data_IF_454257334392
#
_entry.id   IF_454257334392
#
_cell.length_a   1.000
_cell.length_b   1.000
_cell.length_c   1.000
_cell.angle_alpha   90.00
_cell.angle_beta   90.00
_cell.angle_gamma   90.00
#
_symmetry.space_group_name_H-M   'P 1'
#
loop_
_entity.id
_entity.type
_entity.pdbx_description
1 polymer ?
#
# COMPACT_ATOMS: atom_id res chain seq x y z
N UNK A 1 13.34 0.62 45.16
CA UNK A 1 13.80 -0.60 44.37
C UNK A 1 12.81 -0.19 42.95
N UNK A 2 13.84 0.49 42.12
CA UNK A 2 13.26 1.26 40.79
C UNK A 2 13.35 -0.38 39.17
N UNK A 3 12.19 -1.20 39.35
CA UNK A 3 11.93 -2.02 38.31
C UNK A 3 12.31 -0.98 37.22
N UNK A 4 13.29 -1.56 36.18
CA UNK A 4 13.65 -1.03 34.77
C UNK A 4 12.20 -0.97 34.10
N UNK A 5 12.04 0.50 33.21
CA UNK A 5 11.28 0.19 32.55
C UNK A 5 11.70 -0.38 31.17
N UNK A 6 11.58 -1.63 31.17
CA UNK A 6 11.81 -2.24 30.19
C UNK A 6 10.85 -3.16 29.23
N UNK A 7 10.27 -1.93 28.25
CA UNK A 7 9.34 -2.31 26.69
C UNK A 7 9.60 -1.67 25.96
N UNK A 8 10.38 -1.89 25.07
CA UNK A 8 11.04 -1.58 24.13
C UNK A 8 10.28 -2.98 23.08
N UNK A 9 8.87 -2.91 22.85
CA UNK A 9 8.35 -3.98 22.48
C UNK A 9 6.78 -3.82 21.72
N UNK A 10 6.54 -2.89 20.55
CA UNK A 10 5.72 -3.35 19.67
C UNK A 10 3.98 -3.51 20.22
N UNK A 11 3.51 -2.44 20.42
CA UNK A 11 2.12 -2.63 20.68
C UNK A 11 1.53 -0.83 20.08
N UNK A 12 1.61 -0.86 18.96
CA UNK A 12 0.58 -0.27 18.39
C UNK A 12 -0.52 -0.81 18.32
N UNK A 13 -1.89 -0.49 19.09
CA UNK A 13 -3.04 -1.35 19.10
C UNK A 13 -3.77 -1.35 17.63
N UNK A 14 -4.21 -2.28 17.10
CA UNK A 14 -5.19 -2.23 15.97
C UNK A 14 -6.30 -1.29 16.63
N UNK A 15 -6.33 -0.71 17.35
CA UNK A 15 -7.58 0.55 17.57
C UNK A 15 -7.06 1.78 16.88
N UNK A 16 -5.98 2.02 17.71
CA UNK A 16 -5.72 3.42 16.36
C UNK A 16 -5.22 4.02 14.88
N UNK A 17 -5.42 2.23 14.59
CA UNK A 17 -5.49 2.44 13.04
C UNK A 17 -6.68 2.67 12.62
N UNK A 18 -7.84 1.94 13.55
CA UNK A 18 -9.41 2.26 12.81
C UNK A 18 -9.38 3.80 12.81
N UNK A 19 -8.99 4.61 13.85
CA UNK A 19 -9.34 5.89 13.56
C UNK A 19 -9.20 6.50 12.55
N UNK A 20 -7.39 6.42 12.41
CA UNK A 20 -6.86 7.35 11.24
C UNK A 20 -7.43 7.07 9.91
N UNK A 21 -7.89 5.67 10.03
CA UNK A 21 -8.84 5.09 8.46
C UNK A 21 -10.12 5.64 8.28
N UNK A 22 -10.69 5.82 9.47
CA UNK A 22 -12.42 6.82 9.70
C UNK A 22 -11.97 7.92 9.21
N UNK A 23 -11.15 9.34 9.55
CA UNK A 23 -10.57 10.72 9.42
C UNK A 23 -10.36 10.25 8.38
N UNK A 24 -9.16 9.60 7.21
CA UNK A 24 -9.20 9.55 5.90
C UNK A 24 -10.19 9.41 5.30
N UNK A 25 -11.19 8.33 5.58
CA UNK A 25 -11.99 8.16 4.52
C UNK A 25 -13.09 8.91 4.41
N UNK A 26 -13.23 9.50 5.86
CA UNK A 26 -14.26 10.74 5.81
C UNK A 26 -13.93 11.80 4.97
N UNK A 27 -12.64 11.84 4.84
CA UNK A 27 -12.16 13.28 3.98
C UNK A 27 -12.27 12.94 2.49
N UNK A 28 -11.93 11.50 2.17
CA UNK A 28 -12.07 11.34 0.90
C UNK A 28 -13.96 11.18 0.40
N UNK A 29 -14.55 10.75 1.48
CA UNK A 29 -16.06 10.80 1.04
C UNK A 29 -16.63 12.49 0.74
N UNK A 30 -16.14 13.03 1.40
CA UNK A 30 -16.23 14.49 1.37
C UNK A 30 -16.35 15.17 0.50
N UNK A 31 -14.72 15.08 -0.09
CA UNK A 31 -14.38 15.39 -2.03
C UNK A 31 -15.02 14.72 -2.66
N UNK A 32 -15.36 13.48 -2.68
CA UNK A 32 -15.90 12.54 -3.69
C UNK A 32 -17.03 12.97 -3.64
N UNK A 33 -18.50 13.47 -3.04
CA UNK A 33 -19.01 14.17 -2.93
C UNK A 33 -19.11 15.40 -3.27
N UNK A 34 -18.71 16.34 -3.22
CA UNK A 34 -18.25 17.37 -3.70
C UNK A 34 -18.12 17.62 -5.00
N UNK A 35 -17.91 16.54 -5.72
CA UNK A 35 -17.34 16.33 -7.04
C UNK A 35 -18.04 15.94 -7.72
N UNK A 36 -19.48 15.36 -6.92
CA UNK A 36 -20.60 14.88 -7.59
C UNK A 36 -20.16 13.67 -7.91
N UNK A 37 -19.32 12.82 -8.01
CA UNK A 37 -18.81 11.49 -8.37
C UNK A 37 -19.65 10.19 -7.37
N UNK A 38 -20.29 9.25 -8.28
CA UNK A 38 -20.56 8.19 -7.68
C UNK A 38 -19.17 7.49 -7.45
N UNK A 39 -19.88 6.30 -6.25
CA UNK A 39 -19.05 5.04 -6.09
C UNK A 39 -18.41 3.84 -7.04
N UNK A 40 -19.53 4.44 -8.01
CA UNK A 40 -19.40 3.04 -8.92
C UNK A 40 -18.19 3.64 -10.14
N UNK A 41 -18.43 5.39 -9.94
CA UNK A 41 -17.65 5.90 -11.52
C UNK A 41 -16.21 6.18 -10.72
N UNK A 42 -15.97 6.49 -9.43
CA UNK A 42 -14.78 5.61 -8.90
C UNK A 42 -14.21 4.70 -8.97
N UNK A 43 -14.78 3.49 -8.50
CA UNK A 43 -14.58 1.94 -9.09
C UNK A 43 -14.11 1.51 -10.22
N UNK A 44 -14.76 1.90 -11.35
CA UNK A 44 -14.16 2.31 -12.60
C UNK A 44 -13.03 2.75 -12.69
N UNK A 45 -12.54 3.75 -12.26
CA UNK A 45 -11.51 4.64 -12.36
C UNK A 45 -10.48 3.68 -12.09
N UNK A 46 -10.43 3.65 -10.77
CA UNK A 46 -9.55 2.74 -9.56
C UNK A 46 -8.95 1.69 -9.96
N UNK A 47 -10.12 0.75 -10.91
CA UNK A 47 -10.38 -0.71 -10.54
C UNK A 47 -10.28 -1.50 -9.51
N UNK A 48 -10.76 -0.39 -8.25
CA UNK A 48 -11.18 -1.18 -6.85
C UNK A 48 -12.32 -1.00 -6.28
N UNK A 49 -13.15 -2.31 -6.01
CA UNK A 49 -14.66 -2.76 -6.03
C UNK A 49 -15.25 -1.68 -5.14
N UNK A 50 -16.43 -1.59 -5.36
CA UNK A 50 -17.37 -0.54 -4.99
C UNK A 50 -17.27 -1.10 -3.28
N UNK A 51 -17.49 -2.37 -3.13
CA UNK A 51 -17.37 -2.53 -1.49
C UNK A 51 -15.93 -1.97 -0.55
N UNK A 52 -15.36 -2.04 -0.85
CA UNK A 52 -14.12 -1.97 -0.70
C UNK A 52 -13.93 -0.46 -0.21
N UNK A 53 -14.18 0.44 -1.44
CA UNK A 53 -14.58 1.79 -0.93
C UNK A 53 -15.45 1.90 -0.34
N UNK A 54 -16.43 1.58 -0.47
CA UNK A 54 -17.60 1.75 0.98
C UNK A 54 -17.09 1.53 2.06
N UNK A 55 -16.19 0.10 2.47
CA UNK A 55 -15.09 0.03 3.84
C UNK A 55 -13.90 1.00 4.15
N UNK A 56 -13.35 1.58 3.16
CA UNK A 56 -12.52 3.07 3.04
C UNK A 56 -13.05 3.75 3.38
N UNK A 57 -14.48 4.33 3.27
CA UNK A 57 -15.19 5.43 3.69
C UNK A 57 -16.23 5.32 5.13
N UNK A 58 -16.27 4.27 5.35
CA UNK A 58 -17.08 4.11 6.74
C UNK A 58 -15.61 3.71 7.36
N UNK A 59 -14.34 3.59 6.75
CA UNK A 59 -13.56 3.30 8.19
C UNK A 59 -13.53 1.81 8.60
N UNK A 60 -13.85 0.31 8.06
CA UNK A 60 -14.61 -0.46 8.81
C UNK A 60 -13.21 -1.54 8.24
N UNK A 61 -12.50 -1.40 9.07
CA UNK A 61 -11.22 -2.48 9.00
C UNK A 61 -11.23 -4.10 8.50
N UNK A 62 -12.22 -4.26 9.53
CA UNK A 62 -12.90 -5.49 9.01
C UNK A 62 -13.22 -6.42 7.73
N UNK A 63 -13.54 -5.51 7.31
CA UNK A 63 -14.18 -5.66 5.54
C UNK A 63 -13.03 -5.41 4.48
N UNK A 64 -11.79 -4.85 4.91
CA UNK A 64 -10.51 -4.53 3.96
C UNK A 64 -9.83 -5.42 3.81
N UNK A 65 -8.94 -5.85 2.84
CA UNK A 65 -7.95 -7.11 2.96
C UNK A 65 -6.48 -6.68 3.45
N UNK A 66 -5.50 -7.25 3.14
CA UNK A 66 -4.54 -7.50 3.80
C UNK A 66 -3.86 -5.61 4.05
N UNK A 67 -2.86 -4.84 5.08
CA UNK A 67 -2.75 -3.49 5.75
C UNK A 67 -1.95 -3.20 4.31
N UNK A 68 -1.58 -4.13 3.33
CA UNK A 68 -0.35 -3.76 2.24
C UNK A 68 -1.20 -3.25 1.52
N UNK A 69 -2.53 -4.03 1.05
CA UNK A 69 -3.27 -3.43 0.04
C UNK A 69 -4.05 -2.10 0.19
N UNK A 70 -4.72 -2.09 1.39
CA UNK A 70 -5.34 -0.78 1.90
C UNK A 70 -4.60 0.86 1.78
N UNK A 71 -2.83 0.67 1.79
CA UNK A 71 -2.34 1.39 1.50
C UNK A 71 -2.52 1.80 -0.36
N UNK A 72 -2.50 0.50 -1.43
CA UNK A 72 -2.49 0.92 -2.10
C UNK A 72 -4.03 1.77 -2.93
N UNK A 73 -4.82 0.87 -2.17
CA UNK A 73 -6.26 1.48 -2.71
C UNK A 73 -6.18 2.93 -1.99
N UNK A 74 -6.22 3.16 -0.96
CA UNK A 74 -5.87 4.75 -0.53
C UNK A 74 -5.14 5.79 -1.39
N UNK A 75 -3.80 5.59 -2.12
CA UNK A 75 -3.02 6.29 -3.11
C UNK A 75 -3.92 6.27 -4.49
N UNK A 76 -4.83 5.03 -4.81
CA UNK A 76 -5.15 5.13 -5.86
C UNK A 76 -6.30 5.97 -5.81
N UNK A 77 -7.20 5.63 -4.34
CA UNK A 77 -8.21 6.48 -4.45
C UNK A 77 -8.24 7.95 -4.41
N UNK A 78 -6.84 8.72 -3.49
CA UNK A 78 -6.97 9.64 -3.56
C UNK A 78 -6.36 10.46 -5.41
N UNK A 79 -5.47 9.91 -5.76
CA UNK A 79 -5.29 9.86 -7.29
C UNK A 79 -6.34 10.35 -8.17
N UNK A 80 -7.10 9.08 -8.08
CA UNK A 80 -8.87 9.57 -8.79
C UNK A 80 -9.66 10.91 -8.66
N UNK A 81 -9.37 11.30 -7.37
CA UNK A 81 -9.58 12.90 -7.11
C UNK A 81 -8.99 13.95 -6.99
N UNK A 82 -8.06 13.48 -8.12
CA UNK A 82 -6.99 14.42 -8.05
C UNK A 82 -5.96 15.40 -6.79
N UNK A 83 -6.36 14.70 -5.52
CA UNK A 83 -5.34 14.57 -4.54
C UNK A 83 -4.14 13.94 -4.96
N UNK A 84 -2.70 14.52 -3.92
CA UNK A 84 -1.56 13.95 -3.73
C UNK A 84 -1.83 12.64 -2.83
N UNK A 85 -2.13 11.33 -3.45
CA UNK A 85 -2.13 10.16 -2.81
C UNK A 85 -0.62 9.52 -2.09
N UNK A 86 0.01 9.68 -2.28
CA UNK A 86 1.00 9.50 -1.22
C UNK A 86 1.17 10.18 -0.10
N UNK A 87 0.82 11.37 -0.03
CA UNK A 87 0.48 12.29 0.99
C UNK A 87 -0.38 11.39 1.79
N UNK A 88 -1.45 10.98 1.33
CA UNK A 88 -3.14 10.55 1.86
C UNK A 88 -2.59 9.34 2.75
N UNK A 89 -1.83 8.22 2.15
CA UNK A 89 -1.36 6.95 1.99
C UNK A 89 -0.18 7.00 3.03
N UNK A 90 0.44 8.42 3.54
CA UNK A 90 1.73 8.06 4.20
C UNK A 90 0.78 8.77 5.59
N UNK A 91 -0.46 9.56 5.76
CA UNK A 91 -0.97 9.47 6.89
C UNK A 91 -2.10 8.60 7.54
N UNK A 92 -1.77 7.47 6.81
CA UNK A 92 -1.82 5.78 7.34
C UNK A 92 -0.72 5.28 7.97
N UNK A 93 -0.70 5.08 9.31
CA UNK A 93 0.85 4.29 9.50
C UNK A 93 0.08 2.64 8.96
N UNK A 94 0.64 2.50 7.85
CA UNK A 94 0.43 0.68 7.29
C UNK A 94 2.00 0.45 8.67
N UNK A 95 1.96 -0.63 9.19
CA UNK A 95 2.53 -1.18 9.94
C UNK A 95 2.80 -2.64 8.71
N UNK A 96 3.81 -2.96 7.49
CA UNK A 96 3.90 -4.04 6.70
C UNK A 96 3.69 -5.36 8.03
N UNK A 97 2.71 -6.15 8.47
CA UNK A 97 2.53 -7.19 8.18
C UNK A 97 4.21 -8.01 8.07
N UNK A 98 5.03 -8.07 9.16
CA UNK A 98 6.44 -8.19 8.68
C UNK A 98 6.43 -9.18 7.14
N UNK A 99 7.10 -8.32 6.06
CA UNK A 99 7.36 -8.61 4.81
C UNK A 99 8.15 -9.64 5.50
N UNK A 100 8.13 -11.12 5.64
CA UNK A 100 8.90 -11.90 5.34
C UNK A 100 9.09 -13.00 4.53
N UNK A 101 9.31 -12.46 3.00
CA UNK A 101 9.62 -12.99 1.74
C UNK A 101 10.27 -14.81 2.16
N UNK A 102 9.56 -15.82 1.97
CA UNK A 102 10.05 -16.90 2.43
C UNK A 102 11.08 -17.18 1.28
N UNK A 103 11.66 -16.61 0.33
CA UNK A 103 12.78 -16.33 -0.45
C UNK A 103 13.96 -15.12 -0.07
N UNK A 104 13.72 -14.56 0.83
CA UNK A 104 15.19 -13.61 1.46
C UNK A 104 15.71 -14.41 2.80
N UNK A 105 15.64 -15.80 2.46
CA UNK A 105 16.80 -15.83 3.64
C UNK A 105 18.41 -15.79 2.75
N UNK A 106 19.07 -15.55 3.71
CA UNK A 106 20.17 -14.64 3.31
C UNK A 106 21.38 -15.54 3.15
N UNK A 107 20.87 -17.13 2.96
CA UNK A 107 21.45 -18.16 2.94
C UNK A 107 21.73 -18.24 1.11
N UNK A 108 20.50 -17.43 0.94
CA UNK A 108 20.49 -18.36 -0.77
C UNK A 108 20.82 -17.30 -2.03
N UNK A 109 21.56 -16.23 -1.03
CA UNK A 109 21.90 -14.89 -1.93
C UNK A 109 23.52 -15.57 -2.55
N UNK A 110 24.05 -16.85 -1.83
CA UNK A 110 25.33 -17.10 -2.53
C UNK A 110 25.03 -17.71 -3.44
N UNK A 111 23.91 -18.37 -3.83
CA UNK A 111 23.66 -19.44 -5.14
C UNK A 111 23.05 -18.86 -6.21
N UNK A 112 23.27 -17.57 -6.75
CA UNK A 112 22.88 -17.46 -8.40
C UNK A 112 23.98 -16.81 -9.01
N UNK A 113 24.54 -17.83 -9.88
CA UNK A 113 24.99 -17.46 -10.51
C UNK A 113 24.92 -16.72 -11.43
N UNK A 114 25.98 -15.91 -11.50
CA UNK A 114 25.21 -14.81 -13.26
C UNK A 114 25.09 -15.35 -14.10
N UNK A 115 24.00 -15.16 -14.46
CA UNK A 115 23.20 -15.35 -16.26
C UNK A 115 24.16 -14.89 -17.09
N UNK A 116 25.06 -15.98 -17.84
CA UNK A 116 25.76 -15.54 -18.43
C UNK A 116 24.80 -15.08 -20.04
N UNK A 117 24.68 -13.65 -19.94
CA UNK A 117 24.24 -13.01 -21.35
C UNK A 117 24.79 -13.78 -22.39
N UNK A 118 23.76 -14.09 -23.39
CA UNK A 118 24.04 -14.64 -24.61
C UNK A 118 25.30 -13.92 -25.37
N UNK A 119 26.33 -14.56 -26.11
CA UNK A 119 27.80 -14.08 -26.45
C UNK A 119 27.97 -13.07 -27.43
N UNK A 120 28.44 -11.81 -27.41
CA UNK A 120 28.80 -10.99 -28.26
C UNK A 120 29.73 -11.57 -29.35
N UNK A 121 28.64 -12.30 -30.74
CA UNK A 121 29.20 -12.44 -32.08
C UNK A 121 28.03 -12.31 -32.98
N UNK A 122 28.20 -11.62 -33.37
CA UNK A 122 27.35 -10.83 -34.95
C UNK A 122 26.55 -10.18 -34.99
N UNK A 123 26.17 -8.83 -33.93
CA UNK A 123 25.39 -8.00 -34.53
C UNK A 123 25.87 -6.35 -35.07
N UNK A 124 27.47 -6.15 -35.37
CA UNK A 124 27.52 -5.28 -36.03
C UNK A 124 28.55 -5.43 -37.57
N UNK A 125 27.23 -5.57 -38.68
CA UNK A 125 28.18 -5.26 -39.58
C UNK A 125 27.46 -4.08 -40.27
N UNK A 126 29.05 -3.53 -41.26
CA UNK A 126 28.62 -2.22 -41.98
C UNK A 126 29.35 -0.92 -41.41
N UNK A 127 30.74 -0.77 -41.86
CA UNK A 127 31.17 0.01 -42.54
C UNK A 127 32.70 0.54 -42.63
N UNK A 128 33.08 0.58 -43.99
CA UNK A 128 34.10 0.79 -44.43
C UNK A 128 35.47 -0.60 -44.66
#
# INVERSE_FOLDING_TARGET
MSVFPNTIGASHTSEEYCEQLVTVGHYLKTIRTRQGLSLQQVAQQTHIQPNQLRAIEAGNWMKLPEAIYVKGFLKKYAQSLGLDGKAIADKVWVKPAAFNPQWLNKSDFCAREPVAGPSLRTWWAIKA
#
